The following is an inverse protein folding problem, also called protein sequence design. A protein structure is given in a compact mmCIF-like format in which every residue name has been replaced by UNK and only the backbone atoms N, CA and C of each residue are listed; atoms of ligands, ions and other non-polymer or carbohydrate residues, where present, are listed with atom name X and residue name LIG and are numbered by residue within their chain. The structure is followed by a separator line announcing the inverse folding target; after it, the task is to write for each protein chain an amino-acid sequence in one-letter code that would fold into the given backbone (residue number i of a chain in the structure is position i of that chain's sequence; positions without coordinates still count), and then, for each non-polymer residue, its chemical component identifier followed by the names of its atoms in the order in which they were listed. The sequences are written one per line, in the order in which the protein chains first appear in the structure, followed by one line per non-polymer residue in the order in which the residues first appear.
data_IF_273008244021
#
_entry.id   IF_273008244021
#
_cell.length_a   1.000
_cell.length_b   1.000
_cell.length_c   1.000
_cell.angle_alpha   90.00
_cell.angle_beta   90.00
_cell.angle_gamma   90.00
#
_symmetry.space_group_name_H-M   'P 1'
#
loop_
_entity.id
_entity.type
_entity.pdbx_description
1 polymer ?
#
# COMPACT_ATOMS: atom_id res chain seq x y z
N UNK A 1 -9.03 -17.72 -3.56
CA UNK A 1 -10.18 -17.42 -3.81
C UNK A 1 -10.15 -15.54 -4.11
N UNK A 2 -10.92 -15.23 -5.14
CA UNK A 2 -11.27 -14.18 -5.77
C UNK A 2 -11.90 -13.62 -4.30
N UNK A 3 -10.90 -11.94 -4.03
CA UNK A 3 -11.19 -10.67 -3.19
C UNK A 3 -12.71 -10.38 -3.80
N UNK A 4 -14.22 -10.47 -3.77
CA UNK A 4 -15.11 -9.91 -3.59
C UNK A 4 -14.99 -8.65 -2.91
N UNK A 5 -14.79 -7.27 -3.78
CA UNK A 5 -15.27 -6.30 -3.26
C UNK A 5 -16.58 -6.17 -3.58
N UNK A 6 -16.76 -6.36 -1.92
CA UNK A 6 -17.99 -5.73 -1.44
C UNK A 6 -18.28 -4.66 -1.20
N UNK A 7 -18.96 -3.91 -1.64
CA UNK A 7 -19.56 -2.37 -1.70
C UNK A 7 -20.47 -2.41 -0.64
N UNK A 8 -20.45 -1.64 0.55
CA UNK A 8 -21.05 -1.65 1.30
C UNK A 8 -21.80 -0.03 1.57
N UNK A 9 -22.94 0.36 1.60
CA UNK A 9 -24.02 1.43 1.57
C UNK A 9 -24.42 1.61 2.88
N UNK A 10 -24.12 2.62 3.79
CA UNK A 10 -24.27 2.22 5.12
C UNK A 10 -24.98 3.95 4.92
N UNK A 11 -26.05 3.82 6.13
CA UNK A 11 -27.20 5.32 6.29
C UNK A 11 -27.19 5.19 7.37
N UNK A 12 -27.36 6.31 8.33
CA UNK A 12 -27.92 7.12 9.51
C UNK A 12 -29.44 7.14 9.37
N UNK A 13 -29.96 6.38 10.56
CA UNK A 13 -31.16 6.36 10.71
C UNK A 13 -31.25 6.74 12.08
N UNK A 14 -32.59 7.38 12.58
CA UNK A 14 -33.44 7.89 13.66
C UNK A 14 -34.10 6.92 14.33
N UNK A 15 -34.46 7.06 15.99
CA UNK A 15 -35.12 5.75 16.46
C UNK A 15 -36.63 5.96 15.86
N UNK A 16 -37.34 6.67 14.98
CA UNK A 16 -38.31 6.47 14.18
C UNK A 16 -38.51 5.84 12.90
N UNK A 17 -37.17 5.47 12.58
CA UNK A 17 -37.27 4.53 11.02
C UNK A 17 -37.78 3.48 10.94
N UNK A 18 -38.61 3.60 10.35
CA UNK A 18 -39.54 1.92 9.58
C UNK A 18 -38.14 1.80 8.35
N UNK A 19 -37.85 0.47 8.26
CA UNK A 19 -37.64 -0.60 7.67
C UNK A 19 -38.59 -0.50 6.04
N UNK A 20 -38.29 -0.25 5.21
CA UNK A 20 -39.12 -0.47 4.21
C UNK A 20 -39.38 -1.44 3.89
N UNK A 21 -40.37 -2.09 3.27
CA UNK A 21 -41.29 -3.81 2.86
C UNK A 21 -40.04 -3.95 1.86
N UNK A 22 -39.28 -5.02 2.11
CA UNK A 22 -38.25 -5.87 1.40
C UNK A 22 -38.64 -7.26 0.54
N UNK A 23 -39.72 -6.96 0.71
CA UNK A 23 -40.25 -8.38 -0.40
C UNK A 23 -40.61 -7.88 -1.64
N UNK A 24 -40.72 -6.81 -1.83
CA UNK A 24 -40.67 -6.31 -3.17
C UNK A 24 -39.38 -6.00 -4.13
N UNK A 25 -38.24 -6.23 -3.46
CA UNK A 25 -37.03 -6.09 -3.92
C UNK A 25 -36.77 -6.99 -5.05
N UNK A 26 -36.92 -7.90 -4.89
CA UNK A 26 -36.92 -9.16 -6.11
C UNK A 26 -38.35 -9.69 -5.89
N UNK A 27 -38.60 -9.62 -7.51
CA UNK A 27 -40.04 -10.66 -7.81
C UNK A 27 -40.02 -11.85 -7.00
N UNK A 28 -40.68 -12.50 -6.85
CA UNK A 28 -40.60 -13.74 -5.79
C UNK A 28 -39.60 -14.20 -5.44
N UNK A 29 -38.71 -13.35 -4.89
CA UNK A 29 -37.44 -13.52 -3.67
C UNK A 29 -38.26 -13.68 -2.61
N UNK A 30 -36.76 -14.48 -1.80
CA UNK A 30 -37.39 -15.15 -0.44
C UNK A 30 -36.47 -13.99 0.81
N UNK A 31 -36.86 -13.36 1.51
CA UNK A 31 -36.44 -13.13 2.93
C UNK A 31 -36.36 -13.89 3.81
N UNK A 32 -35.25 -13.60 4.08
CA UNK A 32 -34.75 -14.31 5.32
C UNK A 32 -34.55 -13.37 6.45
N UNK A 33 -34.77 -13.36 7.86
CA UNK A 33 -34.93 -12.48 9.10
C UNK A 33 -34.22 -13.35 10.06
N UNK A 34 -33.07 -12.63 10.42
CA UNK A 34 -32.06 -13.18 12.27
C UNK A 34 -32.02 -11.84 12.86
N UNK A 35 -32.16 -12.25 14.24
CA UNK A 35 -31.55 -11.26 15.05
C UNK A 35 -30.12 -11.98 15.74
N UNK A 36 -29.51 -10.98 15.57
CA UNK A 36 -27.68 -11.15 16.07
C UNK A 36 -27.37 -10.33 17.30
N UNK A 37 -26.89 -10.15 18.18
CA UNK A 37 -26.43 -10.31 19.15
C UNK A 37 -25.04 -10.48 19.64
N UNK A 38 -24.18 -9.08 19.28
CA UNK A 38 -22.76 -9.30 19.14
C UNK A 38 -22.44 -7.67 20.01
N UNK A 39 -21.08 -7.96 20.68
CA UNK A 39 -20.33 -7.41 21.03
C UNK A 39 -18.91 -7.37 20.92
N UNK A 40 -18.40 -5.91 20.44
CA UNK A 40 -17.21 -5.92 19.89
C UNK A 40 -16.23 -4.86 20.64
N UNK A 41 -15.40 -5.43 21.31
CA UNK A 41 -13.94 -4.67 22.02
C UNK A 41 -13.60 -4.10 21.05
N UNK A 42 -13.06 -2.78 20.95
CA UNK A 42 -11.97 -1.84 20.04
C UNK A 42 -10.79 -2.09 20.79
N UNK A 43 -9.92 -2.05 20.51
CA UNK A 43 -8.47 -2.20 20.93
C UNK A 43 -7.55 -1.21 19.70
N UNK A 44 -6.67 -0.17 20.42
CA UNK A 44 -5.30 0.66 20.21
C UNK A 44 -4.57 1.53 20.84
N UNK A 45 -3.90 2.15 20.93
CA UNK A 45 -2.77 3.24 21.41
C UNK A 45 -3.52 3.91 21.97
N UNK A 46 -3.25 4.81 22.95
CA UNK A 46 -3.96 6.13 23.62
C UNK A 46 -3.64 7.36 22.65
N UNK A 47 -2.50 7.12 21.86
CA UNK A 47 -2.30 8.04 20.93
C UNK A 47 -3.31 7.64 19.31
N UNK A 48 -3.99 6.38 19.26
CA UNK A 48 -4.93 6.30 18.12
C UNK A 48 -4.11 5.68 16.72
N UNK A 49 -2.97 5.32 16.98
CA UNK A 49 -2.31 5.03 16.12
C UNK A 49 -2.45 3.79 15.32
N UNK A 50 -3.41 2.40 15.69
CA UNK A 50 -3.90 1.48 14.86
C UNK A 50 -5.07 2.32 13.75
N UNK A 51 -5.60 3.48 14.59
CA UNK A 51 -7.22 3.96 13.56
C UNK A 51 -6.21 4.90 12.93
N UNK A 52 -5.14 5.74 13.19
CA UNK A 52 -4.81 6.67 12.09
C UNK A 52 -3.97 6.07 11.31
N UNK A 53 -3.84 4.82 11.29
CA UNK A 53 -3.29 4.06 9.88
C UNK A 53 -4.52 2.73 9.18
N UNK A 54 -5.46 3.36 9.53
CA UNK A 54 -6.81 2.56 8.84
C UNK A 54 -7.03 1.18 9.46
N UNK A 55 -5.91 0.67 10.61
CA UNK A 55 -5.71 -0.73 11.11
C UNK A 55 -7.29 -0.64 12.24
N UNK A 56 -7.76 -1.55 11.76
CA UNK A 56 -8.48 -2.11 13.48
C UNK A 56 -8.25 -3.18 13.81
N UNK A 57 -8.34 -3.39 15.04
CA UNK A 57 -7.76 -4.61 15.94
C UNK A 57 -9.40 -4.91 17.07
N UNK A 58 -10.20 -5.13 16.88
CA UNK A 58 -10.97 -6.23 17.92
C UNK A 58 -11.41 -7.26 18.37
N UNK A 59 -11.70 -7.21 19.40
CA UNK A 59 -12.20 -8.51 20.09
C UNK A 59 -13.57 -8.86 20.46
N UNK A 60 -14.17 -10.13 19.36
CA UNK A 60 -15.69 -10.01 18.87
C UNK A 60 -15.99 -11.22 20.04
N UNK A 61 -17.38 -10.95 20.56
CA UNK A 61 -18.14 -11.66 21.06
C UNK A 61 -19.46 -12.21 20.32
N UNK A 62 -19.99 -13.13 19.73
CA UNK A 62 -20.93 -13.24 19.70
C UNK A 62 -21.64 -13.22 17.61
N UNK A 63 -22.54 -13.87 17.07
CA UNK A 63 -22.50 -13.78 15.74
C UNK A 63 -21.78 -15.09 15.35
N UNK A 64 -21.54 -15.99 15.99
CA UNK A 64 -20.86 -17.37 15.66
C UNK A 64 -19.16 -16.97 15.92
N UNK A 65 -19.02 -15.74 15.58
CA UNK A 65 -17.55 -15.68 15.32
C UNK A 65 -17.11 -14.77 16.72
N UNK A 66 -16.24 -15.86 17.69
CA UNK A 66 -16.06 -15.14 19.28
C UNK A 66 -14.51 -15.36 19.00
N UNK A 67 -13.44 -14.21 19.40
CA UNK A 67 -12.03 -14.23 18.64
C UNK A 67 -11.68 -12.77 18.72
N UNK A 68 -10.30 -12.79 17.98
CA UNK A 68 -9.58 -11.44 17.96
C UNK A 68 -9.09 -11.29 16.35
N UNK A 69 -9.90 -10.65 16.38
CA UNK A 69 -10.09 -9.66 14.76
C UNK A 69 -8.97 -8.72 14.24
N UNK A 70 -8.23 -8.77 13.41
CA UNK A 70 -7.58 -7.76 12.97
C UNK A 70 -7.46 -7.51 11.56
N UNK A 71 -8.49 -6.07 10.96
CA UNK A 71 -8.52 -5.56 9.74
C UNK A 71 -7.60 -4.78 9.48
N UNK A 72 -6.81 -5.10 8.37
CA UNK A 72 -5.70 -4.25 7.65
C UNK A 72 -5.72 -3.36 6.26
N UNK A 73 -5.79 -2.50 5.86
CA UNK A 73 -5.80 -1.97 4.85
C UNK A 73 -4.99 -2.78 3.80
N UNK A 74 -5.39 -3.48 2.80
CA UNK A 74 -4.98 -4.13 1.46
C UNK A 74 -5.18 -3.64 0.08
N UNK A 75 -4.51 -3.58 -0.86
CA UNK A 75 -4.74 -3.49 -2.40
C UNK A 75 -5.98 -3.10 -2.62
N UNK A 76 -7.15 -1.88 -2.88
CA UNK A 76 -8.09 -2.00 -2.97
C UNK A 76 -9.52 -2.46 -2.44
N UNK A 77 -8.81 -2.49 -0.66
CA UNK A 77 -10.13 -3.59 0.51
C UNK A 77 -8.85 -3.01 1.58
N UNK A 78 -9.73 -4.05 2.55
CA UNK A 78 -9.15 -4.22 3.63
C UNK A 78 -9.30 -6.25 4.26
N UNK A 79 -8.02 -6.39 4.61
CA UNK A 79 -7.83 -8.18 4.90
C UNK A 79 -8.11 -8.36 6.13
N UNK A 80 -8.72 -9.02 6.75
CA UNK A 80 -9.54 -9.59 7.86
C UNK A 80 -8.45 -11.04 8.60
N UNK A 81 -7.83 -11.03 9.40
CA UNK A 81 -7.03 -11.99 10.25
C UNK A 81 -8.06 -12.24 11.75
N UNK A 82 -8.04 -13.49 11.74
CA UNK A 82 -8.73 -13.78 12.77
C UNK A 82 -7.93 -14.98 13.94
N UNK A 83 -8.29 -14.61 14.71
CA UNK A 83 -7.29 -15.41 15.78
C UNK A 83 -8.72 -16.09 17.24
N UNK A 84 -8.08 -17.29 18.16
CA UNK A 84 -8.99 -17.89 19.12
C UNK A 84 -9.23 -16.93 19.64
N UNK A 85 -10.60 -17.08 20.80
CA UNK A 85 -10.45 -16.13 22.11
C UNK A 85 -9.37 -16.45 23.12
N UNK A 86 -9.02 -15.15 23.64
CA UNK A 86 -7.78 -14.96 24.95
C UNK A 86 -8.29 -13.44 25.22
N UNK A 87 -7.90 -13.79 26.52
CA UNK A 87 -8.34 -12.54 28.14
C UNK A 87 -7.45 -11.25 26.83
N UNK A 88 -6.16 -11.27 26.21
CA UNK A 88 -5.51 -10.83 25.81
C UNK A 88 -5.03 -10.75 24.58
N UNK A 89 -4.25 -9.82 23.45
CA UNK A 89 -3.88 -9.70 22.36
C UNK A 89 -3.00 -10.77 21.38
N UNK A 90 -2.87 -11.80 21.33
CA UNK A 90 -2.43 -12.47 20.65
C UNK A 90 -0.96 -12.20 20.62
N UNK A 91 0.60 -12.61 20.83
CA UNK A 91 1.35 -12.28 20.51
C UNK A 91 1.73 -12.69 19.19
N UNK A 92 1.22 -12.87 18.32
CA UNK A 92 1.09 -13.06 16.90
C UNK A 92 0.87 -11.41 16.17
N UNK A 93 -0.14 -11.25 17.13
CA UNK A 93 -0.82 -9.62 16.85
C UNK A 93 0.19 -8.54 16.70
N UNK A 94 0.40 -8.84 18.25
CA UNK A 94 1.05 -7.72 18.98
C UNK A 94 2.38 -7.26 17.75
N UNK A 95 2.93 -8.51 17.33
CA UNK A 95 4.36 -8.88 17.23
C UNK A 95 3.79 -7.74 15.53
N UNK A 96 2.68 -8.38 15.10
CA UNK A 96 2.45 -7.88 13.73
C UNK A 96 1.96 -6.26 13.55
N UNK A 97 1.72 -5.47 14.60
CA UNK A 97 1.38 -3.99 15.33
C UNK A 97 3.06 -3.63 15.41
N UNK A 98 3.85 -3.97 15.93
CA UNK A 98 4.60 -3.40 16.63
C UNK A 98 5.71 -2.15 15.67
N UNK A 99 5.44 -1.89 14.39
CA UNK A 99 5.93 -1.06 13.70
C UNK A 99 4.87 0.18 14.20
N UNK A 100 4.01 -0.07 14.13
CA UNK A 100 2.89 0.94 14.40
C UNK A 100 2.69 1.55 16.25
N UNK A 101 2.42 0.00 16.78
CA UNK A 101 2.22 0.89 18.02
C UNK A 101 3.66 1.39 19.10
N UNK A 102 4.82 0.87 18.68
CA UNK A 102 6.17 1.44 18.79
C UNK A 102 6.39 1.11 20.54
N UNK A 103 6.15 0.14 20.72
CA UNK A 103 6.13 -0.65 22.18
C UNK A 103 5.08 0.15 23.34
N UNK A 104 3.96 0.70 22.49
CA UNK A 104 2.99 1.33 23.53
C UNK A 104 2.01 0.12 24.14
N UNK A 105 1.41 0.07 24.73
CA UNK A 105 0.30 -0.66 25.45
C UNK A 105 -1.04 -0.56 24.48
N UNK A 106 -1.50 -1.23 23.85
CA UNK A 106 -2.68 -1.58 23.07
C UNK A 106 -3.97 -1.74 24.03
N UNK A 107 -5.05 -1.44 24.49
CA UNK A 107 -5.73 -1.18 25.38
C UNK A 107 -7.27 -0.93 24.36
N UNK A 108 -8.15 -1.43 25.29
CA UNK A 108 -9.26 -1.28 25.10
C UNK A 108 -10.16 0.25 24.93
N UNK A 109 -10.20 0.59 23.92
CA UNK A 109 -11.10 2.74 23.46
C UNK A 109 -12.11 2.34 23.78
N UNK A 110 -13.29 1.33 22.83
CA UNK A 110 -14.40 1.58 23.04
C UNK A 110 -15.16 0.04 22.94
N UNK A 111 -15.89 0.00 23.55
CA UNK A 111 -16.63 -0.99 23.80
C UNK A 111 -18.08 -1.04 22.90
N UNK A 112 -18.60 -1.78 21.88
CA UNK A 112 -19.55 -1.56 20.67
C UNK A 112 -20.51 -2.57 20.96
N UNK A 113 -21.83 -2.39 21.50
CA UNK A 113 -23.03 -3.14 21.36
C UNK A 113 -23.99 -3.30 20.51
N UNK A 114 -24.46 -4.17 19.70
CA UNK A 114 -25.22 -4.66 18.29
C UNK A 114 -26.27 -5.30 18.61
N UNK A 115 -27.32 -5.01 18.58
CA UNK A 115 -28.45 -5.90 17.89
C UNK A 115 -28.61 -5.78 16.54
N UNK A 116 -28.32 -6.59 15.99
CA UNK A 116 -28.64 -6.59 14.58
C UNK A 116 -29.66 -7.03 14.34
N UNK A 117 -30.84 -6.68 13.15
CA UNK A 117 -31.80 -7.40 12.24
C UNK A 117 -31.76 -7.30 10.68
N UNK A 118 -31.13 -8.95 10.95
CA UNK A 118 -30.32 -9.11 9.33
C UNK A 118 -31.38 -9.59 8.43
N UNK A 119 -31.51 -9.13 7.14
CA UNK A 119 -32.55 -9.78 6.48
C UNK A 119 -31.57 -10.05 4.81
N UNK A 120 -31.51 -11.13 4.47
CA UNK A 120 -31.04 -11.58 3.36
C UNK A 120 -32.17 -12.31 2.52
N UNK A 121 -32.12 -11.52 1.42
CA UNK A 121 -33.04 -11.29 -0.11
C UNK A 121 -32.04 -12.42 -0.67
N UNK A 122 -33.08 -13.36 -1.19
CA UNK A 122 -32.30 -14.38 -2.28
C UNK A 122 -33.20 -14.22 -3.43
N UNK A 123 -32.37 -14.48 -4.82
CA UNK A 123 -33.44 -14.86 -6.03
C UNK A 123 -33.95 -16.46 -5.87
N UNK A 124 -35.32 -16.42 -6.68
CA UNK A 124 -36.02 -17.44 -6.70
C UNK A 124 -34.92 -18.69 -7.06
N UNK A 125 -33.79 -18.89 -7.94
CA UNK A 125 -33.38 -19.95 -8.71
C UNK A 125 -32.09 -20.08 -8.10
N UNK A 126 -31.25 -18.97 -6.93
CA UNK A 126 -30.13 -19.10 -6.37
C UNK A 126 -30.21 -19.32 -4.89
N UNK A 127 -29.34 -20.13 -4.50
CA UNK A 127 -29.51 -20.51 -2.70
C UNK A 127 -28.74 -18.91 -2.74
N UNK A 128 -28.04 -18.47 -2.89
CA UNK A 128 -27.24 -17.53 -2.11
C UNK A 128 -27.80 -16.80 -2.13
N UNK A 129 -27.94 -15.42 -1.09
CA UNK A 129 -28.60 -13.98 -0.72
C UNK A 129 -27.70 -13.01 -2.01
N UNK A 130 -28.43 -12.86 -2.37
CA UNK A 130 -28.57 -11.26 -3.44
C UNK A 130 -27.89 -10.08 -2.88
N UNK A 131 -28.45 -9.63 -1.64
CA UNK A 131 -28.58 -8.34 -1.04
C UNK A 131 -28.86 -8.97 0.14
N UNK A 132 -27.78 -8.75 1.08
CA UNK A 132 -28.20 -8.20 2.71
C UNK A 132 -28.16 -6.85 3.40
N UNK A 133 -29.31 -6.49 4.56
CA UNK A 133 -29.95 -5.64 5.04
C UNK A 133 -29.33 -5.88 6.47
N UNK A 134 -28.68 -5.23 7.39
CA UNK A 134 -28.15 -4.91 8.37
C UNK A 134 -29.21 -3.91 8.90
N UNK A 135 -30.02 -3.80 10.16
CA UNK A 135 -30.60 -2.84 10.68
C UNK A 135 -29.81 -2.78 12.33
N UNK A 136 -29.11 -1.91 12.94
CA UNK A 136 -28.40 -2.17 13.45
C UNK A 136 -28.93 -1.35 14.51
N UNK A 137 -29.32 -1.50 15.94
CA UNK A 137 -29.12 -0.34 17.10
C UNK A 137 -27.75 -1.26 17.65
N UNK A 138 -27.23 0.17 17.83
CA UNK A 138 -25.61 0.33 18.50
C UNK A 138 -25.81 1.42 19.72
N UNK A 139 -25.28 0.50 20.81
CA UNK A 139 -24.84 0.96 22.16
C UNK A 139 -23.11 1.02 22.34
N UNK A 140 -22.40 2.03 22.63
CA UNK A 140 -21.01 2.12 22.61
C UNK A 140 -21.01 2.71 24.06
N UNK A 141 -19.72 2.52 24.82
CA UNK A 141 -19.14 2.48 25.82
C UNK A 141 -17.38 3.44 25.42
N UNK A 142 -17.26 4.70 25.79
CA UNK A 142 -15.97 5.16 25.49
C UNK A 142 -15.90 5.94 27.14
N UNK A 143 -14.73 5.17 27.52
CA UNK A 143 -14.54 5.59 28.85
C UNK A 143 -15.70 5.76 29.58
N UNK A 144 -15.89 7.02 29.96
CA UNK A 144 -16.97 7.64 30.72
C UNK A 144 -18.50 7.72 29.92
N UNK A 145 -18.33 7.84 28.80
CA UNK A 145 -19.35 8.42 27.99
C UNK A 145 -20.24 7.14 26.93
N UNK A 146 -21.38 7.24 27.26
CA UNK A 146 -22.39 6.70 26.72
C UNK A 146 -22.92 6.79 25.58
N UNK A 147 -22.97 6.36 24.08
CA UNK A 147 -23.71 6.74 23.39
C UNK A 147 -24.48 5.44 22.81
N UNK A 148 -25.71 6.35 22.04
CA UNK A 148 -26.56 5.18 21.31
C UNK A 148 -26.76 5.84 19.98
N UNK A 149 -27.21 4.95 18.59
CA UNK A 149 -27.36 5.29 17.62
C UNK A 149 -27.86 4.09 16.53
N UNK A 150 -28.40 3.93 15.75
CA UNK A 150 -29.43 3.09 14.93
C UNK A 150 -28.98 3.54 13.52
N UNK A 151 -27.94 2.59 12.88
CA UNK A 151 -27.64 2.46 11.33
C UNK A 151 -28.51 1.58 10.31
N UNK A 152 -28.26 1.57 9.42
CA UNK A 152 -28.65 0.62 8.35
C UNK A 152 -27.38 0.20 7.12
N UNK A 153 -27.19 -1.46 7.25
CA UNK A 153 -26.10 -1.05 6.39
C UNK A 153 -26.53 -2.23 5.05
N UNK A 154 -26.41 -1.86 3.49
CA UNK A 154 -26.33 -2.34 2.48
C UNK A 154 -25.13 -3.73 2.02
N UNK A 155 -25.24 -4.76 1.94
CA UNK A 155 -24.06 -5.17 1.79
C UNK A 155 -24.87 -6.18 0.48
N UNK A 156 -24.30 -5.94 -0.94
CA UNK A 156 -25.03 -6.63 -2.13
C UNK A 156 -23.47 -7.59 -2.89
N UNK A 157 -24.09 -8.64 -2.80
CA UNK A 157 -23.41 -9.53 -3.71
C UNK A 157 -23.01 -9.53 -4.97
N UNK A 158 -21.99 -9.37 -5.91
CA UNK A 158 -21.58 -9.51 -7.54
C UNK A 158 -22.84 -9.72 -8.71
N UNK A 159 -23.16 -8.52 -9.16
CA UNK A 159 -24.54 -8.35 -10.34
C UNK A 159 -26.05 -7.77 -9.61
N UNK A 160 -25.66 -7.63 -8.10
CA UNK A 160 -27.20 -7.14 -7.60
C UNK A 160 -27.14 -5.41 -7.43
N UNK A 161 -26.32 -4.73 -8.19
CA UNK A 161 -26.09 -3.50 -8.77
C UNK A 161 -27.23 -2.75 -8.80
N UNK A 162 -28.18 -3.02 -9.67
CA UNK A 162 -29.52 -2.80 -9.46
C UNK A 162 -30.68 -2.67 -8.76
N UNK A 163 -30.11 -4.06 -8.31
CA UNK A 163 -31.66 -3.48 -7.25
C UNK A 163 -31.03 -2.68 -5.30
N UNK A 164 -29.37 -3.12 -5.46
CA UNK A 164 -29.28 -2.11 -4.56
C UNK A 164 -29.42 -0.49 -4.71
N UNK A 165 -29.15 -0.15 -6.08
CA UNK A 165 -29.97 1.52 -6.31
C UNK A 165 -31.23 1.24 -6.17
N UNK A 166 -32.19 0.76 -6.52
CA UNK A 166 -33.52 0.43 -5.95
C UNK A 166 -33.85 0.68 -4.60
N UNK A 167 -33.23 -0.31 -3.40
CA UNK A 167 -33.07 -0.20 -2.17
C UNK A 167 -32.43 0.41 -1.80
N UNK A 168 -32.03 1.48 -1.93
CA UNK A 168 -31.27 2.64 -1.52
C UNK A 168 -31.95 4.00 -1.62
N UNK A 169 -32.58 4.04 -2.79
CA UNK A 169 -33.51 4.92 -3.28
C UNK A 169 -35.11 4.82 -2.09
N UNK A 170 -35.44 3.42 -1.89
CA UNK A 170 -36.34 3.56 -0.78
C UNK A 170 -35.78 3.51 0.82
N UNK A 171 -35.11 3.27 1.09
CA UNK A 171 -34.29 3.67 2.44
C UNK A 171 -34.30 5.35 2.23
N UNK A 172 -33.66 6.16 1.42
CA UNK A 172 -33.60 7.44 1.60
C UNK A 172 -35.03 8.10 1.26
N UNK A 173 -35.94 7.63 0.42
CA UNK A 173 -37.63 7.72 0.84
C UNK A 173 -38.08 7.85 2.06
N UNK A 174 -37.81 6.91 2.72
CA UNK A 174 -38.27 6.82 4.25
C UNK A 174 -37.09 7.21 5.17
N UNK A 175 -36.32 8.40 5.37
CA UNK A 175 -35.66 9.14 5.66
C UNK A 175 -34.46 8.70 6.00
N UNK A 176 -33.77 7.78 5.85
CA UNK A 176 -32.07 7.24 6.01
C UNK A 176 -31.63 8.24 5.30
N UNK A 177 -30.08 8.47 5.92
CA UNK A 177 -28.89 9.50 5.10
C UNK A 177 -27.67 8.82 5.05
N UNK A 178 -26.86 9.13 3.83
CA UNK A 178 -25.84 8.47 3.88
C UNK A 178 -24.95 8.89 5.38
N UNK A 179 -24.49 7.12 5.99
CA UNK A 179 -23.84 7.72 7.04
C UNK A 179 -22.38 8.41 6.21
N UNK A 180 -21.74 9.06 7.16
CA UNK A 180 -20.97 10.09 7.12
C UNK A 180 -19.38 9.02 8.10
N UNK A 181 -19.78 8.09 8.62
CA UNK A 181 -18.53 7.25 9.53
C UNK A 181 -18.87 5.93 8.57
N UNK A 182 -17.23 5.63 8.18
CA UNK A 182 -17.22 4.47 7.26
C UNK A 182 -17.15 3.25 8.06
N UNK A 183 -17.40 3.02 10.02
CA UNK A 183 -17.04 2.13 10.53
C UNK A 183 -18.04 2.81 11.70
N UNK A 184 -18.56 1.85 12.88
CA UNK A 184 -18.53 1.95 13.65
C UNK A 184 -17.40 2.57 14.93
N UNK A 185 -16.61 1.97 14.87
CA UNK A 185 -15.83 2.81 15.83
C UNK A 185 -15.72 4.27 15.35
N UNK A 186 -15.18 4.19 14.37
CA UNK A 186 -15.20 6.16 13.82
C UNK A 186 -16.67 6.42 13.82
N UNK A 187 -18.06 6.09 14.28
CA UNK A 187 -18.89 6.90 14.46
C UNK A 187 -18.91 7.26 16.33
N UNK A 188 -18.65 5.78 17.06
CA UNK A 188 -18.44 6.11 18.59
C UNK A 188 -16.66 6.72 18.59
N UNK A 189 -16.04 6.60 18.45
CA UNK A 189 -15.14 8.02 18.60
C UNK A 189 -14.54 8.97 16.98
N UNK A 190 -14.89 9.28 16.97
CA UNK A 190 -14.61 10.30 15.81
C UNK A 190 -13.55 11.15 15.64
N UNK A 191 -12.85 11.33 14.31
CA UNK A 191 -11.20 11.68 14.21
C UNK A 191 -11.69 13.13 14.66
N UNK A 192 -10.40 13.58 15.34
CA UNK A 192 -10.05 14.92 15.35
C UNK A 192 -10.16 15.49 13.76
N UNK A 193 -10.47 16.67 13.29
CA UNK A 193 -10.87 16.92 12.24
C UNK A 193 -9.68 17.44 11.98
N UNK A 194 -8.84 17.51 10.99
CA UNK A 194 -7.16 17.91 10.49
C UNK A 194 -7.68 18.80 10.73
N UNK A 195 -6.71 19.93 11.18
CA UNK A 195 -6.77 21.40 10.93
C UNK A 195 -6.74 21.69 9.56
N UNK A 196 -7.30 22.13 8.87
CA UNK A 196 -8.06 22.61 7.92
C UNK A 196 -7.13 23.32 7.54
N UNK A 197 -6.00 23.09 6.59
CA UNK A 197 -4.94 23.60 6.38
C UNK A 197 -5.20 24.21 5.36
N UNK A 198 -5.66 25.56 4.92
CA UNK A 198 -4.20 26.33 4.51
C UNK A 198 -4.60 26.17 3.05
N UNK A 199 -3.20 26.24 2.51
CA UNK A 199 -3.73 27.10 0.40
C UNK A 199 -3.22 25.62 0.08
N UNK A 200 -4.14 25.17 -0.98
CA UNK A 200 -3.57 23.87 -1.96
C UNK A 200 -2.44 23.92 -2.31
N UNK A 201 -1.28 24.40 -2.45
CA UNK A 201 0.04 23.83 -2.29
C UNK A 201 0.36 23.14 -0.96
N UNK A 202 -0.26 23.46 0.15
CA UNK A 202 0.39 22.91 1.54
C UNK A 202 -0.60 21.39 1.70
N UNK A 203 -2.08 21.10 1.26
CA UNK A 203 -2.67 20.18 1.04
C UNK A 203 -2.12 19.43 0.02
N UNK A 204 -1.40 19.34 -1.13
CA UNK A 204 -0.97 18.78 -2.45
C UNK A 204 0.42 18.37 -1.78
N UNK A 205 1.35 18.89 -0.97
CA UNK A 205 2.61 18.37 -0.64
C UNK A 205 2.00 17.67 0.70
N UNK A 206 1.18 17.64 1.50
CA UNK A 206 1.20 16.90 3.00
C UNK A 206 0.52 15.71 2.33
N UNK A 207 -0.73 15.81 1.57
CA UNK A 207 -1.56 14.69 0.62
C UNK A 207 -0.33 13.90 0.17
N UNK A 208 0.54 14.56 -0.29
CA UNK A 208 1.62 13.51 -1.24
C UNK A 208 2.50 12.95 -0.23
N UNK A 209 3.23 13.53 1.08
CA UNK A 209 3.68 13.24 2.31
C UNK A 209 2.88 11.92 3.01
N UNK A 210 1.68 12.22 3.07
CA UNK A 210 0.53 11.10 3.50
C UNK A 210 0.61 10.10 3.21
N UNK A 211 0.42 9.92 1.39
CA UNK A 211 0.68 8.84 0.68
C UNK A 211 1.62 8.01 0.88
N UNK A 212 2.81 8.35 0.59
CA UNK A 212 4.14 7.49 1.19
C UNK A 212 4.36 7.09 2.44
N UNK A 213 3.59 7.48 3.41
CA UNK A 213 3.90 7.26 5.07
C UNK A 213 2.92 6.27 5.11
N UNK A 214 1.53 6.17 4.91
CA UNK A 214 0.16 5.26 4.38
C UNK A 214 1.66 3.74 4.39
N UNK A 215 1.49 4.34 2.47
CA UNK A 215 2.45 2.78 1.66
C UNK A 215 3.68 2.29 2.50
N UNK A 216 4.20 3.09 3.16
CA UNK A 216 5.77 2.47 4.40
C UNK A 216 4.86 1.55 5.32
N UNK A 217 3.59 2.27 6.08
CA UNK A 217 3.00 1.50 7.29
C UNK A 217 2.60 0.17 6.68
N UNK A 218 1.48 0.51 5.79
CA UNK A 218 0.92 -1.14 5.09
C UNK A 218 1.89 -2.17 4.29
N UNK A 219 3.46 -1.49 3.86
CA UNK A 219 4.89 -2.06 4.17
C UNK A 219 5.55 -2.77 5.24
N UNK A 220 5.10 -2.50 6.00
CA UNK A 220 5.88 -2.36 7.19
C UNK A 220 4.73 -4.04 7.60
N UNK A 221 3.58 -3.87 7.87
CA UNK A 221 2.42 -5.07 7.96
C UNK A 221 2.49 -5.87 7.16
N UNK A 222 2.90 -5.46 6.06
CA UNK A 222 2.96 -6.73 5.01
C UNK A 222 3.98 -7.58 4.94
N UNK A 223 5.03 -6.97 5.25
CA UNK A 223 6.48 -7.55 5.40
C UNK A 223 6.43 -8.68 6.93
N UNK A 224 5.31 -8.22 8.23
CA UNK A 224 5.21 -8.89 9.21
C UNK A 224 4.48 -10.25 8.98
N UNK A 225 3.50 -9.88 7.92
CA UNK A 225 2.74 -11.10 7.34
C UNK A 225 3.43 -12.05 6.90
N UNK A 226 4.67 -11.56 6.63
CA UNK A 226 5.08 -12.47 5.62
C UNK A 226 4.97 -12.30 4.17
N UNK A 227 4.01 -11.45 3.80
CA UNK A 227 3.97 -10.91 2.09
C UNK A 227 5.36 -10.20 1.98
N UNK A 228 5.07 -9.88 0.20
CA UNK A 228 5.96 -9.46 -0.38
C UNK A 228 5.72 -8.40 -0.87
N UNK A 229 5.63 -6.91 0.12
CA UNK A 229 5.34 -5.67 -0.40
C UNK A 229 6.24 -4.33 -0.84
N UNK A 230 7.69 -5.50 -0.62
CA UNK A 230 9.29 -4.73 -1.22
C UNK A 230 8.69 -4.13 -2.32
N UNK A 231 8.58 -3.79 -3.40
CA UNK A 231 8.41 -2.91 -4.36
C UNK A 231 7.70 -1.76 -4.32
N UNK A 232 6.45 -1.75 -3.78
CA UNK A 232 6.00 -0.56 -3.46
C UNK A 232 6.18 0.27 -1.95
N UNK A 233 6.84 -0.68 -1.22
CA UNK A 233 7.62 0.40 -0.39
C UNK A 233 8.84 0.78 -1.00
N UNK A 234 9.29 -0.10 -1.27
CA UNK A 234 10.88 0.81 -1.65
C UNK A 234 10.47 1.95 -2.50
N UNK A 235 9.35 2.25 -3.68
CA UNK A 235 8.25 3.52 -4.23
C UNK A 235 8.63 3.96 -3.39
N UNK A 236 7.60 3.78 -2.38
CA UNK A 236 7.25 5.07 -1.51
C UNK A 236 8.12 5.69 -0.71
N UNK A 237 9.16 4.88 0.08
CA UNK A 237 10.80 5.66 0.16
C UNK A 237 11.62 6.37 -0.40
N UNK A 238 11.03 5.85 -1.59
CA UNK A 238 12.14 6.90 -2.70
C UNK A 238 11.40 8.22 -3.15
N UNK A 239 10.24 8.17 -2.83
CA UNK A 239 9.25 8.90 -3.32
C UNK A 239 9.32 9.89 -2.25
N UNK A 240 9.31 9.35 -0.93
CA UNK A 240 9.17 10.49 0.23
C UNK A 240 10.91 11.02 0.51
N UNK A 241 11.91 9.80 0.01
CA UNK A 241 13.14 10.78 -0.29
C UNK A 241 13.65 11.93 -1.86
N UNK A 242 12.86 11.83 -2.42
CA UNK A 242 12.56 12.51 -3.13
C UNK A 242 12.22 14.05 -2.76
N UNK A 243 11.39 13.86 -1.97
CA UNK A 243 10.46 14.91 -1.90
C UNK A 243 11.06 15.85 -0.88
N UNK A 244 11.88 15.80 -0.10
CA UNK A 244 12.67 16.02 1.43
C UNK A 244 13.90 16.41 0.70
N UNK A 245 14.01 16.23 -0.34
CA UNK A 245 15.10 16.44 -1.26
C UNK A 245 14.78 18.16 -2.15
N UNK A 246 13.73 17.85 -2.99
CA UNK A 246 13.81 18.17 -4.07
C UNK A 246 12.86 19.51 -3.60
N UNK A 247 12.16 19.32 -2.16
CA UNK A 247 11.21 20.53 -1.46
C UNK A 247 11.61 20.84 -0.11
N UNK A 248 12.73 21.02 -0.08
CA UNK A 248 13.89 20.87 1.22
C UNK A 248 13.39 22.76 2.07
N UNK A 249 13.27 23.19 0.72
CA UNK A 249 13.19 24.77 1.34
C UNK A 249 11.34 25.27 1.91
N UNK A 250 10.62 24.47 1.76
CA UNK A 250 9.19 24.23 2.07
C UNK A 250 9.36 22.90 3.04
N UNK A 251 10.00 22.78 3.97
CA UNK A 251 9.83 21.83 4.86
C UNK A 251 10.47 22.11 5.89
N UNK A 252 10.19 21.92 7.07
CA UNK A 252 10.89 22.04 8.67
C UNK A 252 12.48 21.37 8.64
N UNK A 253 13.74 21.62 8.93
CA UNK A 253 14.60 20.78 8.31
C UNK A 253 14.88 20.66 10.02
N UNK A 254 15.19 21.26 10.68
CA UNK A 254 15.01 20.78 12.03
C UNK A 254 13.80 19.04 12.39
N UNK A 255 12.72 19.15 12.08
CA UNK A 255 11.96 18.49 11.97
C UNK A 255 12.22 17.34 11.28
N UNK A 256 13.08 17.06 9.71
CA UNK A 256 13.36 16.01 9.10
C UNK A 256 14.70 15.36 9.54
N UNK A 257 15.40 16.40 10.43
CA UNK A 257 16.73 15.46 11.13
C UNK A 257 17.52 14.74 10.20
N UNK A 258 17.78 13.61 10.77
CA UNK A 258 18.67 12.21 9.82
C UNK A 258 17.81 11.30 8.99
N UNK A 259 16.46 11.54 9.12
CA UNK A 259 15.36 10.30 8.31
C UNK A 259 15.76 10.41 7.20
N UNK A 260 15.99 11.11 5.69
CA UNK A 260 16.55 11.01 4.73
C UNK A 260 17.88 9.69 4.55
N UNK A 261 18.68 9.79 5.37
CA UNK A 261 19.58 8.74 5.39
C UNK A 261 19.25 7.23 6.18
N UNK A 262 18.27 8.04 7.21
CA UNK A 262 17.91 6.59 7.82
C UNK A 262 16.71 5.78 6.71
N UNK A 263 16.25 6.52 6.03
CA UNK A 263 15.94 6.13 4.97
C UNK A 263 16.13 5.34 3.69
N UNK A 264 17.18 5.74 3.73
CA UNK A 264 18.63 5.46 2.64
C UNK A 264 18.91 3.83 3.04
N UNK A 265 19.14 3.98 4.28
CA UNK A 265 19.58 2.73 5.10
C UNK A 265 18.45 1.66 4.79
N UNK A 266 17.60 1.76 5.47
CA UNK A 266 15.94 0.65 5.19
C UNK A 266 15.92 0.51 3.97
N UNK A 267 16.10 1.52 2.40
CA UNK A 267 15.91 1.08 1.61
C UNK A 267 16.66 0.26 0.52
N UNK A 268 18.06 0.22 1.41
CA UNK A 268 19.15 -0.37 0.52
C UNK A 268 18.87 -2.19 1.62
N UNK A 269 18.61 -2.64 2.82
CA UNK A 269 18.27 -3.83 2.86
C UNK A 269 17.01 -4.02 2.30
N UNK A 270 15.50 -3.30 1.80
CA UNK A 270 14.76 -3.79 1.20
C UNK A 270 15.31 -3.84 -0.63
N UNK A 271 16.24 -3.25 -0.73
CA UNK A 271 17.48 -3.24 -2.18
C UNK A 271 17.67 -5.22 -2.29
N UNK A 272 18.46 -5.47 -1.32
CA UNK A 272 19.36 -6.69 -2.00
C UNK A 272 18.15 -7.67 -1.81
N UNK A 273 16.95 -7.73 -1.31
CA UNK A 273 16.34 -8.36 -1.52
C UNK A 273 15.20 -8.42 -2.94
N UNK A 274 14.93 -7.26 -3.61
CA UNK A 274 14.27 -6.99 -4.32
C UNK A 274 14.92 -7.22 -5.53
N UNK A 275 16.52 -6.72 -5.77
CA UNK A 275 17.37 -7.21 -6.66
C UNK A 275 17.48 -8.29 -7.12
N UNK A 276 17.49 -10.04 -5.91
CA UNK A 276 17.03 -11.13 -6.54
C UNK A 276 15.90 -11.50 -7.19
N UNK A 277 14.65 -10.44 -6.72
CA UNK A 277 13.41 -11.46 -7.24
C UNK A 277 13.23 -10.41 -8.87
N UNK A 278 14.06 -9.57 -9.02
CA UNK A 278 13.93 -8.68 -10.62
C UNK A 278 14.65 -9.64 -10.98
N UNK A 279 15.87 -10.47 -10.67
CA UNK A 279 16.82 -11.23 -11.85
C UNK A 279 15.89 -12.66 -11.93
N UNK A 280 15.34 -12.86 -10.56
CA UNK A 280 14.66 -14.49 -11.24
C UNK A 280 13.54 -14.18 -11.94
N UNK A 281 12.60 -13.22 -11.94
CA UNK A 281 11.67 -12.76 -12.87
C UNK A 281 12.49 -12.82 -14.24
N UNK A 282 12.95 -11.96 -14.34
CA UNK A 282 13.63 -11.23 -15.79
C UNK A 282 14.53 -12.76 -15.98
N UNK A 283 14.94 -13.80 -15.90
CA UNK A 283 15.80 -14.62 -16.30
C UNK A 283 14.95 -15.83 -16.43
N UNK A 284 14.23 -16.27 -15.46
CA UNK A 284 12.64 -16.89 -15.90
C UNK A 284 11.81 -16.63 -17.26
N UNK A 285 11.49 -15.20 -17.24
CA UNK A 285 10.22 -14.86 -18.06
C UNK A 285 11.31 -15.10 -19.65
N UNK A 286 12.49 -15.23 -19.60
CA UNK A 286 13.77 -15.33 -20.92
C UNK A 286 13.91 -16.90 -21.02
N UNK A 287 13.73 -17.89 -20.12
CA UNK A 287 14.16 -18.99 -20.29
C UNK A 287 12.83 -19.57 -21.20
N UNK A 288 11.77 -19.08 -20.71
CA UNK A 288 10.38 -19.44 -20.31
C UNK A 288 9.91 -19.32 -22.07
N UNK A 289 10.26 -18.26 -22.70
CA UNK A 289 10.57 -18.26 -24.14
C UNK A 289 11.07 -18.89 -24.96
N UNK A 290 12.44 -18.98 -24.39
CA UNK A 290 13.80 -19.88 -25.46
C UNK A 290 13.08 -21.42 -25.89
N UNK A 291 13.88 -22.00 -26.47
CA UNK A 291 13.37 -23.39 -27.53
C UNK A 291 14.41 -24.42 -26.33
N UNK A 292 13.68 -25.33 -25.80
CA UNK A 292 14.29 -26.25 -25.03
C UNK A 292 15.26 -26.76 -25.48
N UNK A 293 15.95 -27.26 -26.41
CA UNK A 293 17.08 -27.82 -26.80
C UNK A 293 18.53 -26.63 -26.72
N UNK A 294 18.38 -25.29 -26.22
CA UNK A 294 19.05 -24.42 -26.02
C UNK A 294 19.25 -23.99 -24.51
N UNK A 295 18.27 -24.89 -23.95
CA UNK A 295 18.61 -25.07 -22.48
C UNK A 295 19.14 -26.40 -21.68
N UNK A 296 20.43 -25.95 -21.79
CA UNK A 296 21.81 -27.45 -21.75
C UNK A 296 21.92 -27.27 -20.39
N UNK A 297 21.53 -28.52 -19.52
CA UNK A 297 21.88 -28.26 -18.02
C UNK A 297 20.54 -28.12 -17.25
N UNK A 298 21.11 -28.31 -15.78
CA UNK A 298 20.21 -27.64 -14.49
C UNK A 298 20.02 -26.32 -14.32
N UNK A 299 19.71 -25.65 -15.86
CA UNK A 299 20.28 -23.95 -15.42
C UNK A 299 19.01 -23.46 -14.99
N UNK A 300 18.20 -23.57 -15.26
CA UNK A 300 16.68 -23.16 -13.99
C UNK A 300 16.89 -23.53 -12.45
N UNK A 301 17.58 -24.65 -12.21
CA UNK A 301 17.56 -25.06 -10.92
C UNK A 301 18.99 -23.87 -10.12
N UNK A 302 20.00 -24.00 -11.05
CA UNK A 302 21.09 -23.07 -10.96
C UNK A 302 20.90 -21.80 -10.68
N UNK A 303 19.78 -21.04 -11.34
CA UNK A 303 19.30 -19.91 -11.47
C UNK A 303 18.83 -19.22 -9.84
N UNK A 304 17.95 -20.22 -9.69
CA UNK A 304 16.97 -20.07 -8.37
C UNK A 304 17.89 -20.18 -7.33
N UNK A 305 18.43 -21.52 -7.62
CA UNK A 305 19.64 -21.77 -5.76
C UNK A 305 20.63 -20.49 -5.71
N UNK A 306 21.65 -19.94 -6.41
CA UNK A 306 22.34 -18.89 -6.41
C UNK A 306 21.80 -17.54 -5.98
N UNK A 307 20.45 -17.44 -6.96
CA UNK A 307 19.76 -15.97 -6.27
C UNK A 307 19.20 -16.48 -4.64
N UNK A 308 18.61 -17.58 -4.37
CA UNK A 308 18.21 -17.78 -3.24
C UNK A 308 19.20 -17.68 -2.21
N UNK A 309 20.71 -18.21 -2.36
CA UNK A 309 21.28 -18.00 -1.86
C UNK A 309 21.91 -16.75 -1.06
N UNK A 310 21.20 -16.05 -2.14
CA UNK A 310 21.46 -14.40 -1.74
C UNK A 310 20.28 -13.34 -0.98
N UNK A 311 18.77 -14.14 -1.41
CA UNK A 311 18.00 -13.54 -1.13
C UNK A 311 17.19 -13.97 0.32
N UNK A 312 18.20 -15.07 1.06
CA UNK A 312 17.51 -15.83 2.58
C UNK A 312 17.97 -15.25 3.14
N UNK A 313 19.67 -14.81 2.94
CA UNK A 313 20.31 -14.26 4.36
C UNK A 313 19.66 -12.64 4.51
N UNK A 314 19.66 -12.15 3.07
CA UNK A 314 18.80 -10.82 2.66
C UNK A 314 17.61 -10.20 3.84
N UNK A 315 16.69 -11.40 3.43
CA UNK A 315 15.36 -10.87 3.97
C UNK A 315 15.38 -11.27 5.67
N UNK A 316 16.34 -11.99 6.82
CA UNK A 316 16.54 -12.47 8.03
C UNK A 316 17.13 -10.88 7.90
N UNK A 317 18.33 -10.34 7.22
CA UNK A 317 18.81 -9.12 7.60
C UNK A 317 17.66 -7.77 7.72
N UNK A 318 17.12 -8.33 7.18
CA UNK A 318 15.49 -7.26 6.68
C UNK A 318 14.87 -7.51 7.82
N UNK A 319 14.48 -8.66 8.61
CA UNK A 319 13.85 -9.33 9.73
C UNK A 319 14.23 -8.40 11.13
N UNK A 320 15.33 -9.02 11.17
CA UNK A 320 16.19 -7.75 12.61
C UNK A 320 16.18 -6.84 12.50
N UNK A 321 16.65 -6.55 11.06
CA UNK A 321 16.45 -4.63 11.26
C UNK A 321 14.94 -3.87 11.49
N UNK A 322 14.27 -4.67 11.56
CA UNK A 322 12.65 -4.10 11.58
C UNK A 322 12.08 -3.90 12.95
N UNK A 323 13.30 -5.14 13.72
CA UNK A 323 12.84 -4.94 15.15
C UNK A 323 13.71 -4.11 15.90
N UNK A 324 14.43 -3.39 14.87
CA UNK A 324 15.40 -3.06 15.71
C UNK A 324 15.18 -1.32 15.79
N UNK A 325 16.14 -1.07 17.56
CA UNK A 325 15.45 0.47 17.88
C UNK A 325 15.57 1.24 16.88
N UNK A 326 16.49 1.24 15.96
CA UNK A 326 16.76 2.43 14.39
C UNK A 326 15.60 2.38 13.62
N UNK A 327 14.99 1.27 13.27
CA UNK A 327 13.79 1.34 12.17
C UNK A 327 13.19 1.42 13.19
N UNK A 328 12.51 1.33 14.07
CA UNK A 328 11.25 1.57 15.44
C UNK A 328 11.64 3.17 15.45
N UNK A 329 12.57 3.88 15.42
CA UNK A 329 12.83 5.59 15.12
C UNK A 329 12.30 5.93 14.54
N UNK A 330 12.49 5.43 13.09
CA UNK A 330 12.42 5.89 11.39
C UNK A 330 10.57 5.74 11.48
N UNK A 331 10.09 4.63 11.76
CA UNK A 331 8.46 4.45 12.44
C UNK A 331 7.78 5.41 13.00
N UNK A 332 8.35 5.68 14.12
CA UNK A 332 7.88 6.90 15.25
C UNK A 332 8.21 8.58 14.70
N UNK A 333 9.18 8.50 13.54
CA UNK A 333 9.34 9.94 13.02
C UNK A 333 8.35 10.03 12.07
N UNK A 334 7.63 8.51 10.84
CA UNK A 334 6.75 8.83 9.92
C UNK A 334 5.52 9.04 11.04
N UNK A 335 4.88 8.12 12.17
CA UNK A 335 4.23 8.25 12.70
C UNK A 335 3.74 9.80 12.79
N UNK A 336 4.44 10.16 13.48
CA UNK A 336 4.33 11.85 13.92
C UNK A 336 4.07 12.99 13.19
N UNK A 337 4.59 12.53 11.38
CA UNK A 337 4.44 13.59 10.46
C UNK A 337 3.25 12.59 9.77
N UNK A 338 3.02 12.48 10.50
CA UNK A 338 1.26 11.66 10.25
C UNK A 338 -0.07 12.74 10.35
N UNK A 339 0.26 12.50 11.97
CA UNK A 339 -0.52 13.49 12.80
C UNK A 339 -0.23 14.79 12.48
N UNK A 340 1.28 15.71 12.20
CA UNK A 340 1.43 16.61 12.03
C UNK A 340 3.11 17.00 11.22
N UNK A 341 2.68 17.14 9.77
CA UNK A 341 3.41 17.09 8.94
C UNK A 341 4.60 17.98 8.63
N UNK A 342 5.82 17.85 8.60
CA UNK A 342 6.91 19.26 8.32
C UNK A 342 6.97 20.03 7.41
N UNK A 343 6.20 20.73 7.60
CA UNK A 343 5.42 21.42 6.09
C UNK A 343 5.22 23.10 6.59
N UNK A 344 5.80 24.10 6.36
CA UNK A 344 6.10 25.59 6.40
C UNK A 344 4.59 25.85 6.13
N UNK A 345 4.17 26.93 6.96
CA UNK A 345 2.54 27.75 6.80
C UNK A 345 2.71 28.32 5.35
N UNK A 346 1.87 28.73 4.60
CA UNK A 346 1.41 29.41 3.71
C UNK A 346 2.11 28.99 2.40
N UNK A 347 2.58 28.03 1.96
CA UNK A 347 3.34 28.16 0.32
C UNK A 347 2.48 28.01 -0.51
N UNK A 348 3.32 28.93 -1.52
CA UNK A 348 2.67 29.54 -2.43
C UNK A 348 3.24 28.08 -3.55
N UNK A 349 1.87 28.34 -4.53
CA UNK A 349 1.60 27.18 -5.52
C UNK A 349 3.42 27.86 -6.43
N UNK A 350 3.37 28.66 -7.18
CA UNK A 350 4.61 29.08 -7.53
C UNK A 350 6.08 28.74 -6.71
N UNK A 351 5.88 28.26 -5.50
CA UNK A 351 7.02 27.47 -4.94
C UNK A 351 7.10 26.40 -5.35
N UNK A 352 6.45 25.47 -5.49
CA UNK A 352 6.28 24.15 -5.47
C UNK A 352 6.59 24.36 -7.12
N UNK A 353 5.88 24.89 -7.83
CA UNK A 353 6.10 24.81 -9.33
C UNK A 353 7.78 24.94 -9.61
N UNK A 354 8.49 26.27 -9.31
CA UNK A 354 9.73 26.46 -9.32
C UNK A 354 10.74 25.06 -8.51
N UNK A 355 10.51 24.62 -7.64
CA UNK A 355 10.96 23.25 -6.98
C UNK A 355 10.93 22.22 -8.40
N UNK A 356 9.97 21.67 -8.53
CA UNK A 356 9.72 21.30 -9.71
C UNK A 356 10.31 21.37 -11.24
N UNK A 357 10.09 22.49 -11.34
CA UNK A 357 10.99 23.29 -12.77
C UNK A 357 12.20 23.03 -12.29
N UNK A 358 12.77 23.43 -11.35
CA UNK A 358 14.42 23.07 -11.21
C UNK A 358 14.65 21.84 -11.73
N UNK A 359 14.19 20.38 -10.38
CA UNK A 359 14.16 19.23 -10.83
C UNK A 359 14.58 19.22 -12.10
N UNK A 360 13.02 19.28 -12.76
CA UNK A 360 13.44 18.59 -14.60
C UNK A 360 14.59 19.66 -14.94
N UNK A 361 15.26 20.97 -15.22
CA UNK A 361 16.35 21.14 -16.12
C UNK A 361 17.28 20.49 -15.46
N UNK A 362 17.55 19.89 -13.94
CA UNK A 362 18.96 19.26 -13.41
C UNK A 362 18.21 17.70 -13.81
N UNK A 363 17.17 17.73 -14.09
CA UNK A 363 17.16 16.08 -14.95
C UNK A 363 17.87 16.22 -16.56
N UNK A 364 17.39 16.95 -16.73
CA UNK A 364 17.11 17.44 -18.93
C UNK A 364 18.73 17.36 -19.15
N UNK A 365 19.71 18.31 -18.33
CA UNK A 365 20.87 18.44 -18.43
C UNK A 365 21.60 17.08 -18.36
N UNK A 366 21.60 16.59 -16.89
CA UNK A 366 22.32 15.33 -16.61
C UNK A 366 22.05 13.73 -17.90
N UNK A 367 20.65 13.84 -18.69
CA UNK A 367 20.30 13.40 -19.31
C UNK A 367 21.44 13.76 -20.65
N UNK A 368 21.28 14.78 -21.15
CA UNK A 368 22.14 15.40 -22.35
C UNK A 368 23.57 15.30 -21.78
N UNK A 369 24.26 15.06 -21.05
CA UNK A 369 25.71 14.63 -20.26
C UNK A 369 25.68 13.49 -20.39
N UNK A 370 24.74 12.10 -20.32
CA UNK A 370 25.11 11.09 -20.09
C UNK A 370 24.93 10.60 -21.30
N UNK A 371 23.89 10.75 -22.33
CA UNK A 371 24.01 10.37 -23.37
C UNK A 371 24.97 11.26 -24.46
N UNK A 372 26.04 12.09 -24.19
CA UNK A 372 27.00 12.67 -25.28
C UNK A 372 28.41 11.74 -24.62
N UNK A 373 28.12 11.28 -23.57
CA UNK A 373 29.56 10.73 -22.66
C UNK A 373 29.68 8.76 -22.93
N UNK A 374 28.24 8.88 -22.60
CA UNK A 374 28.08 7.08 -22.89
C UNK A 374 28.34 6.26 -21.49
N UNK A 375 28.97 7.07 -20.92
CA UNK A 375 29.13 6.50 -19.39
C UNK A 375 28.09 6.24 -18.28
N UNK A 376 28.73 4.89 -18.30
CA UNK A 376 27.61 4.16 -17.27
C UNK A 376 27.56 4.68 -15.74
N UNK A 377 28.15 5.83 -15.55
CA UNK A 377 28.04 6.21 -14.12
C UNK A 377 27.08 7.58 -14.30
N UNK A 378 27.57 8.11 -15.52
CA UNK A 378 26.55 9.83 -16.17
C UNK A 378 24.98 9.05 -15.98
N UNK A 379 24.97 7.60 -16.81
CA UNK A 379 23.22 7.51 -16.76
C UNK A 379 22.85 6.98 -15.92
N UNK A 380 23.59 6.44 -15.29
CA UNK A 380 23.01 6.36 -13.77
C UNK A 380 22.81 7.78 -12.57
N UNK A 381 23.47 8.62 -12.70
CA UNK A 381 23.33 9.49 -12.50
C UNK A 381 21.70 10.56 -13.09
N UNK A 382 21.31 10.26 -14.32
CA UNK A 382 20.42 10.80 -15.26
C UNK A 382 19.37 10.16 -14.77
N UNK A 383 19.32 9.13 -14.50
CA UNK A 383 18.59 8.14 -14.07
C UNK A 383 17.59 8.54 -12.45
N UNK A 384 18.94 9.02 -11.36
CA UNK A 384 18.30 9.80 -10.36
C UNK A 384 17.78 10.78 -10.73
N UNK A 385 18.08 11.45 -11.46
CA UNK A 385 17.39 12.57 -11.60
C UNK A 385 15.91 12.73 -12.59
N UNK A 386 16.07 11.97 -13.53
CA UNK A 386 14.73 11.57 -13.71
C UNK A 386 13.40 11.32 -12.86
N UNK A 387 13.96 10.28 -11.93
CA UNK A 387 12.84 9.86 -10.78
C UNK A 387 12.40 11.28 -9.97
N UNK A 388 13.93 12.06 -9.57
CA UNK A 388 13.49 13.10 -9.16
C UNK A 388 12.42 14.20 -9.23
N UNK A 389 12.45 14.62 -10.75
CA UNK A 389 11.82 15.43 -11.63
C UNK A 389 10.42 14.53 -12.05
N UNK A 390 9.93 13.32 -12.17
CA UNK A 390 8.64 12.86 -12.13
C UNK A 390 8.27 13.15 -10.79
N UNK A 391 8.98 12.05 -9.24
CA UNK A 391 8.32 12.52 -8.25
C UNK A 391 7.57 14.03 -7.79
N UNK A 392 8.75 14.83 -8.30
CA UNK A 392 8.43 16.59 -8.04
C UNK A 392 6.80 16.78 -8.88
N UNK A 393 6.89 16.45 -10.53
CA UNK A 393 6.15 16.76 -11.49
C UNK A 393 4.84 15.64 -10.26
N UNK A 394 4.76 14.97 -9.76
CA UNK A 394 3.61 14.26 -9.61
C UNK A 394 2.80 14.80 -8.19
N UNK A 395 3.57 15.54 -7.53
CA UNK A 395 3.51 16.35 -6.09
C UNK A 395 2.37 17.17 -6.46
N UNK A 396 2.79 18.16 -7.55
CA UNK A 396 2.25 19.59 -8.62
C UNK A 396 1.48 18.88 -9.27
N UNK A 397 1.11 17.55 -9.58
CA UNK A 397 -0.40 17.37 -10.54
C UNK A 397 -1.45 17.93 -9.71
N UNK A 398 -2.08 18.17 -8.39
CA UNK A 398 -3.10 18.82 -7.89
C UNK A 398 -3.27 20.08 -8.30
N UNK A 399 -1.90 21.02 -8.21
CA UNK A 399 -1.93 22.30 -8.37
C UNK A 399 -1.28 22.79 -10.09
N UNK A 400 -0.90 21.99 -11.23
CA UNK A 400 -0.32 22.28 -12.23
C UNK A 400 -0.80 21.23 -13.22
N UNK A 401 -1.87 21.74 -14.21
CA UNK A 401 -2.32 20.80 -15.18
C UNK A 401 -1.30 20.25 -16.41
N UNK A 402 0.20 20.90 -16.56
CA UNK A 402 1.19 20.72 -17.16
C UNK A 402 2.25 19.65 -16.40
N UNK A 403 1.60 19.04 -15.06
CA UNK A 403 2.70 18.34 -14.39
C UNK A 403 2.60 16.67 -14.83
N UNK A 404 1.36 16.07 -15.01
CA UNK A 404 1.18 14.72 -16.12
C UNK A 404 2.02 15.07 -17.10
N UNK A 405 2.28 15.58 -17.66
CA UNK A 405 2.76 15.92 -19.75
C UNK A 405 4.12 15.28 -18.53
N UNK A 406 4.85 15.87 -17.73
CA UNK A 406 6.12 16.07 -17.34
C UNK A 406 6.32 14.52 -16.35
N UNK A 407 5.19 14.00 -16.22
CA UNK A 407 5.25 13.00 -15.53
C UNK A 407 5.52 11.38 -16.40
N UNK A 408 4.66 11.67 -17.46
CA UNK A 408 4.64 10.69 -18.67
C UNK A 408 6.04 10.59 -19.50
N UNK A 409 6.67 11.77 -19.50
CA UNK A 409 7.95 12.19 -20.00
C UNK A 409 8.55 11.33 -19.72
N UNK A 410 9.46 11.86 -18.02
CA UNK A 410 9.90 11.05 -17.25
C UNK A 410 9.85 9.67 -16.58
N UNK A 411 8.42 9.42 -16.79
CA UNK A 411 8.22 7.39 -16.87
C UNK A 411 8.79 6.79 -17.76
N UNK A 412 8.84 7.51 -19.10
CA UNK A 412 9.82 6.67 -20.13
C UNK A 412 10.92 6.81 -20.56
N UNK A 413 12.03 7.98 -19.63
CA UNK A 413 13.07 8.19 -19.71
C UNK A 413 13.37 6.99 -18.47
N UNK A 414 12.88 7.09 -17.53
CA UNK A 414 13.42 6.05 -16.23
C UNK A 414 13.09 4.82 -16.90
N UNK A 415 12.13 4.44 -17.81
CA UNK A 415 12.25 2.92 -17.79
C UNK A 415 13.53 2.76 -18.65
N UNK A 416 13.55 3.51 -19.82
CA UNK A 416 14.94 2.80 -20.77
C UNK A 416 16.27 3.05 -19.61
N UNK A 417 16.13 4.35 -19.14
CA UNK A 417 18.00 4.03 -18.02
C UNK A 417 17.67 2.98 -17.05
N UNK A 418 16.02 2.31 -16.81
CA UNK A 418 15.54 1.07 -15.90
C UNK A 418 16.98 0.05 -16.24
N UNK A 419 15.77 -0.14 -17.38
CA UNK A 419 16.11 -1.27 -18.03
C UNK A 419 17.60 -1.63 -18.75
N UNK A 420 18.08 -0.52 -18.81
CA UNK A 420 20.03 -0.38 -18.97
C UNK A 420 20.15 -0.80 -17.66
N UNK A 421 20.34 0.13 -16.63
CA UNK A 421 20.78 -0.27 -15.42
C UNK A 421 21.00 -1.76 -15.11
N UNK A 422 19.15 -2.38 -15.68
CA UNK A 422 18.93 -3.97 -14.94
C UNK A 422 19.59 -4.77 -15.76
N UNK A 423 20.16 -4.30 -16.86
CA UNK A 423 20.84 -5.26 -17.36
C UNK A 423 22.28 -5.45 -17.31
N UNK A 424 22.88 -4.28 -16.68
CA UNK A 424 24.37 -4.16 -16.12
C UNK A 424 24.66 -5.08 -15.02
N UNK A 425 23.29 -5.16 -13.94
CA UNK A 425 23.54 -6.13 -12.79
C UNK A 425 22.88 -7.59 -13.16
N UNK A 426 22.15 -7.64 -14.12
CA UNK A 426 21.95 -9.30 -14.72
C UNK A 426 23.25 -9.62 -15.63
N UNK A 427 24.15 -8.85 -16.39
CA UNK A 427 25.18 -9.34 -17.00
C UNK A 427 26.29 -9.82 -15.90
N UNK A 428 26.35 -9.03 -15.00
CA UNK A 428 27.42 -9.52 -13.91
C UNK A 428 26.94 -10.70 -13.06
N UNK A 429 25.73 -11.22 -12.54
CA UNK A 429 25.29 -12.00 -12.14
C UNK A 429 25.27 -13.21 -13.41
N UNK A 430 25.02 -13.31 -14.42
CA UNK A 430 24.75 -14.57 -15.54
C UNK A 430 26.54 -14.57 -15.68
N UNK A 431 27.78 -13.97 -15.90
CA UNK A 431 28.96 -14.00 -16.14
C UNK A 431 29.11 -14.98 -14.52
N UNK A 432 29.02 -14.77 -13.63
CA UNK A 432 29.70 -15.12 -11.88
C UNK A 432 29.02 -16.46 -12.25
N UNK A 433 27.44 -16.72 -12.62
CA UNK A 433 26.62 -18.03 -13.12
C UNK A 433 27.56 -19.36 -13.90
N UNK A 434 27.83 -18.27 -15.41
CA UNK A 434 28.69 -19.21 -16.18
C UNK A 434 29.87 -19.74 -15.86
N UNK A 435 30.39 -18.75 -15.18
CA UNK A 435 31.96 -19.51 -14.67
C UNK A 435 31.83 -21.14 -13.51
N UNK A 436 30.99 -20.40 -12.74
CA UNK A 436 30.58 -21.32 -11.96
C UNK A 436 30.27 -22.91 -12.24
N UNK A 437 29.19 -23.04 -13.27
CA UNK A 437 28.60 -23.78 -13.87
C UNK A 437 29.64 -24.56 -15.30
N UNK A 438 30.63 -24.11 -15.79
CA UNK A 438 31.55 -24.46 -16.39
C UNK A 438 32.66 -25.65 -15.42
N UNK A 439 32.75 -25.09 -14.21
CA UNK A 439 33.48 -26.10 -13.20
C UNK A 439 32.92 -26.42 -12.16
N UNK A 440 31.56 -27.34 -12.48
CA UNK A 440 30.64 -27.77 -11.72
C UNK A 440 30.11 -29.21 -12.51
N UNK A 441 30.51 -30.19 -12.36
CA UNK A 441 30.12 -31.41 -13.11
C UNK A 441 28.85 -31.84 -13.72
N UNK A 442 28.73 -31.73 -14.84
CA UNK A 442 26.96 -32.11 -15.72
C UNK A 442 26.39 -31.05 -15.17
N UNK A 443 27.28 -29.31 -15.52
CA UNK A 443 26.67 -28.42 -15.78
C UNK A 443 27.67 -27.62 -16.70
N UNK A 444 27.29 -26.74 -17.76
CA UNK A 444 27.57 -26.05 -18.68
C UNK A 444 27.67 -24.46 -18.95
N UNK A 445 28.18 -23.54 -19.29
CA UNK A 445 27.86 -22.24 -19.81
C UNK A 445 27.80 -21.60 -20.71
N UNK A 446 26.55 -22.57 -21.39
CA UNK A 446 26.60 -22.19 -22.68
C UNK A 446 24.74 -21.31 -22.50
N UNK A 447 23.95 -21.88 -22.07
CA UNK A 447 22.81 -21.09 -21.70
C UNK A 447 23.17 -19.94 -21.01
N UNK A 448 23.64 -19.80 -20.01
CA UNK A 448 24.11 -18.28 -19.43
C UNK A 448 24.91 -17.51 -20.38
N UNK A 449 25.60 -18.07 -21.08
CA UNK A 449 26.51 -17.32 -22.31
C UNK A 449 25.62 -16.64 -23.13
N UNK A 450 24.49 -17.38 -23.76
CA UNK A 450 23.04 -17.11 -24.64
C UNK A 450 22.21 -15.75 -23.84
N UNK A 451 21.85 -16.06 -22.56
CA UNK A 451 21.15 -15.26 -21.63
C UNK A 451 22.21 -13.72 -21.55
N UNK A 452 23.38 -13.85 -21.23
CA UNK A 452 24.14 -12.71 -21.20
C UNK A 452 23.98 -12.30 -22.34
N UNK A 453 24.44 -12.70 -23.74
CA UNK A 453 24.38 -11.85 -24.79
C UNK A 453 23.65 -11.40 -25.13
N UNK A 454 22.20 -11.79 -25.11
CA UNK A 454 20.82 -11.22 -24.69
C UNK A 454 20.81 -9.98 -23.78
N UNK A 455 21.31 -9.87 -22.91
CA UNK A 455 21.58 -8.73 -22.08
C UNK A 455 22.35 -7.38 -22.59
N UNK A 456 23.92 -7.92 -23.18
CA UNK A 456 24.13 -7.09 -23.99
C UNK A 456 23.34 -6.28 -25.01
N UNK A 457 22.92 -7.12 -25.78
CA UNK A 457 21.59 -6.78 -27.07
C UNK A 457 20.85 -5.91 -26.15
N UNK A 458 19.96 -6.05 -25.33
CA UNK A 458 19.08 -5.30 -24.43
C UNK A 458 20.07 -3.80 -24.04
N UNK A 459 20.89 -3.63 -23.71
CA UNK A 459 21.56 -2.79 -23.25
C UNK A 459 21.99 -2.23 -24.83
N UNK A 460 22.41 -2.31 -25.26
CA UNK A 460 22.81 -1.60 -27.02
C UNK A 460 21.49 -0.90 -27.26
N UNK A 461 20.44 -1.51 -27.13
CA UNK A 461 19.01 -1.11 -27.66
C UNK A 461 18.19 0.23 -26.69
N UNK A 462 18.51 -0.20 -25.53
CA UNK A 462 18.36 0.63 -24.37
C UNK A 462 18.79 2.23 -24.38
N UNK A 463 20.51 2.11 -25.12
CA UNK A 463 21.29 2.96 -25.28
C UNK A 463 20.99 4.34 -26.83
N UNK A 464 20.34 2.99 -27.71
CA UNK A 464 20.03 4.02 -28.96
C UNK A 464 18.79 4.85 -28.72
N UNK A 465 17.90 4.17 -27.66
CA UNK A 465 16.36 4.33 -27.72
C UNK A 465 16.53 5.64 -27.01
N UNK A 466 17.79 5.85 -26.10
CA UNK A 466 17.76 6.91 -25.14
C UNK A 466 18.09 7.95 -26.17
N UNK A 467 18.59 8.25 -26.80
CA UNK A 467 19.22 9.01 -27.58
C UNK A 467 18.22 9.92 -28.36
N UNK A 468 17.03 9.21 -28.30
CA UNK A 468 15.53 9.51 -29.08
C UNK A 468 14.57 10.42 -28.69
N UNK A 469 15.07 10.46 -27.29
CA UNK A 469 14.21 10.90 -25.79
C UNK A 469 15.08 12.78 -25.47
N UNK A 470 15.90 12.87 -26.50
CA UNK A 470 16.45 14.35 -26.86
C UNK A 470 15.16 15.15 -27.72
#
# INVERSE_FOLDING_TARGET
MPDTLERHDKFDVDDRFTLPKLEDIIVNGAVQHDTIDSTNDYYDTSDHDLRAQGVLLQRRDGDGETGWQLAVPDDGGRTELHWIHSDSPPDEVTTLLTGLTLGKEVASVAKIHTVRERYRISAPQRGEPCIEVDDDHVRASIGEHLLAWREVKVDSGAGARTLTKRLTKRLRAAGARPSRYPSKLAHAVPAEPAASSSTPANRALTDYLNAQLDQIAAGDIGLRRGKDPIHDTRVAIRRLRSTLRVFRKVLDQPAIGDLDSELKWFAALLGDVRDCQVQHRRFGDVLDGMPVELVLGPVRSRIRNDLQAIELPARTRLGEAMDSDRYLAIMAVLRRWRAAPPVDQDIAISTLKKRARRARHKADRRLAEALETGDEVMLHRARKAAKRARYAAELCEPVDKKAKRTVKHYKNVQSLLGDHQDTVVATEALRRMAVAAGTTPDENGFTFGMLYAREQQIARQCRKDARRLR
#
